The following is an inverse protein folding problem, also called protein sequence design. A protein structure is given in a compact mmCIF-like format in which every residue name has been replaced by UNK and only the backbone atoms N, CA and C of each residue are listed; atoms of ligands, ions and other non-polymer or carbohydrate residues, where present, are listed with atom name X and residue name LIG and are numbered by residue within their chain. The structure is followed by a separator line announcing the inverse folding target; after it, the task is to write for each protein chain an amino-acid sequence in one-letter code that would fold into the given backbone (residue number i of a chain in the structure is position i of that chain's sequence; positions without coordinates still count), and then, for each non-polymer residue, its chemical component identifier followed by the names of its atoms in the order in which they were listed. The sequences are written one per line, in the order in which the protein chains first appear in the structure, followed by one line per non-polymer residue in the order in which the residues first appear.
data_IF_126240509080
#
_entry.id   IF_126240509080
#
_cell.length_a   1.000
_cell.length_b   1.000
_cell.length_c   1.000
_cell.angle_alpha   90.00
_cell.angle_beta   90.00
_cell.angle_gamma   90.00
#
_symmetry.space_group_name_H-M   'P 1'
#
loop_
_entity.id
_entity.type
_entity.pdbx_description
1 polymer ?
#
# COMPACT_ATOMS: atom_id res chain seq x y z
N UNK A 1 3.27 12.41 -25.39
CA UNK A 1 2.73 12.06 -23.93
C UNK A 1 2.42 10.40 -23.41
N UNK A 2 2.37 9.38 -24.59
CA UNK A 2 2.04 7.83 -24.47
C UNK A 2 2.84 6.82 -23.85
N UNK A 3 4.39 7.63 -23.89
CA UNK A 3 4.86 6.68 -23.02
C UNK A 3 5.23 6.93 -21.23
N UNK A 4 4.75 8.25 -21.12
CA UNK A 4 5.32 8.56 -19.53
C UNK A 4 4.19 7.84 -18.85
N UNK A 5 3.24 7.85 -19.38
CA UNK A 5 1.85 7.03 -18.12
C UNK A 5 1.94 5.88 -17.56
N UNK A 6 2.19 4.77 -18.42
CA UNK A 6 2.82 3.42 -17.33
C UNK A 6 4.21 3.64 -16.79
N UNK A 7 5.41 4.41 -16.95
CA UNK A 7 5.88 4.66 -15.99
C UNK A 7 5.51 5.30 -14.84
N UNK A 8 4.42 6.49 -15.23
CA UNK A 8 4.19 7.24 -13.46
C UNK A 8 3.41 6.14 -12.95
N UNK A 9 2.33 5.13 -13.64
CA UNK A 9 2.08 4.23 -12.82
C UNK A 9 2.82 3.22 -11.52
N UNK A 10 3.85 2.50 -12.66
CA UNK A 10 5.02 2.05 -12.16
C UNK A 10 5.25 2.46 -10.78
N UNK A 11 6.10 3.73 -11.01
CA UNK A 11 6.64 4.06 -9.98
C UNK A 11 5.45 4.60 -9.09
N UNK A 12 4.07 5.26 -8.98
CA UNK A 12 3.22 4.87 -7.69
C UNK A 12 3.17 3.86 -7.79
N UNK A 13 2.89 2.25 -8.29
CA UNK A 13 2.66 1.20 -7.96
C UNK A 13 3.79 0.92 -6.36
N UNK A 14 4.91 0.97 -7.04
CA UNK A 14 6.21 1.17 -6.49
C UNK A 14 5.99 1.17 -4.70
N UNK A 15 5.32 3.02 -5.11
CA UNK A 15 5.88 3.20 -3.64
C UNK A 15 4.05 3.18 -2.55
N UNK A 16 3.24 2.69 -3.22
CA UNK A 16 2.08 2.15 -2.83
C UNK A 16 2.09 1.41 -1.89
N UNK A 17 3.34 -0.22 -2.90
CA UNK A 17 3.69 -1.04 -2.26
C UNK A 17 4.51 -1.29 -0.84
N UNK A 18 5.37 -0.24 -1.18
CA UNK A 18 6.63 0.14 -0.29
C UNK A 18 6.05 0.53 1.00
N UNK A 19 5.18 1.99 0.86
CA UNK A 19 3.98 2.29 1.75
C UNK A 19 3.66 1.60 2.98
N UNK A 20 2.96 0.43 2.30
CA UNK A 20 1.72 -0.41 2.83
C UNK A 20 2.74 -1.37 3.48
N UNK A 21 3.55 -2.39 2.80
CA UNK A 21 5.29 -2.93 3.67
C UNK A 21 5.81 -2.23 4.92
N UNK A 22 6.28 -1.08 4.71
CA UNK A 22 7.03 -0.08 5.74
C UNK A 22 5.45 0.08 6.80
N UNK A 23 4.79 0.47 7.12
CA UNK A 23 3.49 0.44 7.69
C UNK A 23 3.26 -0.46 8.52
N UNK A 24 3.12 -1.79 7.87
CA UNK A 24 2.82 -2.92 8.34
C UNK A 24 3.62 -3.56 9.19
N UNK A 25 5.33 -3.58 8.54
CA UNK A 25 6.51 -4.74 9.35
C UNK A 25 7.10 -3.55 10.24
N UNK A 26 7.68 -2.16 9.44
CA UNK A 26 7.97 -1.13 10.39
C UNK A 26 7.48 -0.36 11.49
N UNK A 27 6.04 -0.04 11.03
CA UNK A 27 5.11 1.00 11.47
C UNK A 27 5.53 2.55 11.24
N UNK A 28 4.60 3.40 10.93
CA UNK A 28 4.62 4.83 10.96
C UNK A 28 4.54 5.86 11.73
N UNK A 29 4.28 5.36 13.36
CA UNK A 29 4.18 5.89 14.41
C UNK A 29 5.11 5.34 15.12
N UNK A 30 5.79 5.71 16.46
CA UNK A 30 6.78 5.54 17.01
C UNK A 30 6.29 6.32 18.82
N UNK A 31 6.31 5.46 19.99
CA UNK A 31 6.21 6.26 21.33
C UNK A 31 7.04 5.62 22.16
N UNK A 32 8.04 6.65 22.79
CA UNK A 32 8.61 5.90 23.55
C UNK A 32 8.69 5.73 25.01
N UNK A 33 8.01 4.90 25.48
CA UNK A 33 7.98 4.77 26.69
C UNK A 33 9.44 4.64 27.60
N UNK A 34 9.01 4.88 28.61
CA UNK A 34 10.34 5.04 29.99
C UNK A 34 12.15 4.05 29.60
N UNK A 35 11.11 2.76 29.58
CA UNK A 35 12.64 1.75 29.63
C UNK A 35 12.81 1.19 27.85
N UNK A 36 11.58 1.81 26.74
CA UNK A 36 11.28 1.14 25.16
C UNK A 36 10.99 1.95 24.17
N UNK A 37 11.33 1.75 23.47
CA UNK A 37 10.70 2.10 22.08
C UNK A 37 9.90 1.29 21.06
N UNK A 38 8.83 1.64 21.38
CA UNK A 38 7.74 0.86 20.95
C UNK A 38 7.20 1.69 19.37
N UNK A 39 7.88 0.64 18.22
CA UNK A 39 7.07 1.37 16.88
C UNK A 39 5.74 0.61 16.63
N UNK A 40 4.17 1.15 15.90
CA UNK A 40 3.09 1.18 15.75
C UNK A 40 2.70 1.23 14.11
N UNK A 41 1.98 0.34 13.84
CA UNK A 41 1.56 0.51 12.42
C UNK A 41 -0.05 1.73 12.77
N UNK A 42 0.36 2.21 11.64
CA UNK A 42 -1.49 3.73 11.55
C UNK A 42 -2.02 3.06 10.50
N UNK A 43 -3.34 3.21 11.08
CA UNK A 43 -4.30 2.79 10.19
C UNK A 43 -4.39 3.46 9.18
N UNK A 44 -4.78 2.64 8.10
CA UNK A 44 -4.65 4.14 7.02
C UNK A 44 -5.70 4.72 6.46
N UNK A 45 -7.29 3.85 7.25
CA UNK A 45 -8.27 4.56 7.28
C UNK A 45 -8.51 6.04 7.63
N UNK A 46 -7.46 5.63 9.09
CA UNK A 46 -7.64 6.76 10.34
C UNK A 46 -6.86 7.81 9.57
N UNK A 47 -5.28 7.93 8.88
CA UNK A 47 -4.43 8.31 8.07
C UNK A 47 -5.25 9.19 6.96
N UNK A 48 -5.78 8.78 6.11
CA UNK A 48 -6.89 9.07 4.74
C UNK A 48 -7.80 10.46 5.57
N UNK A 49 -8.83 9.85 6.84
CA UNK A 49 -9.34 10.51 7.22
C UNK A 49 -9.07 12.07 8.13
N UNK A 50 -8.03 12.00 8.72
CA UNK A 50 -7.39 13.53 9.63
C UNK A 50 -7.62 12.81 10.89
N UNK A 51 -8.13 12.48 11.48
CA UNK A 51 -8.63 11.87 12.40
C UNK A 51 -7.85 11.63 13.49
N UNK A 52 -6.26 11.55 13.68
CA UNK A 52 -5.45 10.71 14.38
C UNK A 52 -4.00 11.83 14.73
N UNK A 53 -4.65 12.74 15.74
CA UNK A 53 -4.10 13.79 16.13
C UNK A 53 -2.94 13.19 17.02
N UNK A 54 -1.66 13.95 16.75
CA UNK A 54 -0.69 13.21 17.66
C UNK A 54 -0.59 13.32 18.93
N UNK A 55 -1.14 14.49 19.76
CA UNK A 55 -1.62 14.74 21.39
C UNK A 55 -1.97 13.78 21.58
N UNK A 56 -3.11 13.49 20.98
CA UNK A 56 -4.49 12.12 21.25
C UNK A 56 -4.00 10.90 21.60
N UNK A 57 -3.34 10.63 20.35
CA UNK A 57 -2.19 9.49 20.56
C UNK A 57 -1.50 9.18 21.98
N UNK A 58 -0.47 10.28 22.22
CA UNK A 58 0.33 10.17 23.12
C UNK A 58 -0.08 10.23 24.47
N UNK A 59 -0.94 10.91 24.29
CA UNK A 59 -2.27 10.89 25.44
C UNK A 59 -2.26 9.83 26.06
N UNK A 60 -3.44 9.13 25.45
CA UNK A 60 -3.56 7.66 25.22
C UNK A 60 -2.51 6.97 25.81
N UNK A 61 -1.29 6.63 24.73
CA UNK A 61 -0.55 5.41 25.06
C UNK A 61 0.53 6.44 26.64
N UNK A 62 0.67 7.26 26.83
CA UNK A 62 1.08 7.47 28.01
C UNK A 62 0.27 6.83 29.35
N UNK A 63 -1.19 6.54 29.37
CA UNK A 63 -2.04 5.98 29.95
C UNK A 63 -2.23 4.57 29.86
N UNK A 64 -1.57 4.19 29.26
CA UNK A 64 -1.23 2.63 28.93
C UNK A 64 -2.74 2.21 27.67
N UNK A 65 -3.43 3.39 27.16
CA UNK A 65 -4.49 3.05 26.43
C UNK A 65 -4.02 2.46 25.11
N UNK A 66 -5.22 1.85 24.32
CA UNK A 66 -5.31 1.16 22.77
C UNK A 66 -5.69 2.33 22.47
N UNK A 67 -4.59 2.74 21.13
CA UNK A 67 -5.72 3.96 20.78
C UNK A 67 -5.88 3.37 18.95
N UNK A 68 -7.41 3.95 18.71
CA UNK A 68 -8.02 3.36 17.38
C UNK A 68 -6.94 3.48 15.87
N UNK A 69 -6.29 4.67 16.14
CA UNK A 69 -5.22 5.42 15.13
C UNK A 69 -3.82 4.18 14.73
N UNK A 70 -4.00 3.32 15.80
CA UNK A 70 -2.58 2.36 16.05
C UNK A 70 -3.07 0.56 15.58
N UNK A 71 -2.44 0.02 15.09
CA UNK A 71 -2.19 -1.60 15.46
C UNK A 71 -1.09 -1.92 15.70
N UNK A 72 -0.79 -3.42 15.94
CA UNK A 72 0.11 -4.16 16.13
C UNK A 72 0.75 -4.35 15.10
N UNK A 73 2.43 -4.08 15.17
CA UNK A 73 2.89 -4.48 13.29
C UNK A 73 2.74 -6.20 13.34
N UNK A 74 2.79 -5.53 11.74
CA UNK A 74 2.60 -7.57 11.23
C UNK A 74 0.61 -7.82 11.25
N UNK A 75 0.34 -6.76 11.23
CA UNK A 75 -1.27 -7.20 11.28
C UNK A 75 -2.00 -6.66 9.87
N UNK A 76 -2.72 -7.12 8.47
CA UNK A 76 -2.73 -6.81 7.76
C UNK A 76 -4.68 -6.49 7.41
N UNK A 77 -4.56 -5.23 7.72
CA UNK A 77 -6.56 -5.10 7.56
C UNK A 77 -6.70 -5.06 5.81
N UNK A 78 -8.30 -5.87 5.35
CA UNK A 78 -8.79 -5.19 4.19
C UNK A 78 -7.95 -4.48 3.26
N UNK A 79 -7.83 -2.75 4.22
CA UNK A 79 -7.55 -1.44 3.56
C UNK A 79 -6.16 -1.97 3.07
N UNK A 80 -5.07 -2.53 3.75
CA UNK A 80 -3.94 -2.64 3.39
C UNK A 80 -3.79 -3.23 1.85
N UNK A 81 -4.19 -4.80 2.13
CA UNK A 81 -4.59 -5.57 1.19
C UNK A 81 -4.60 -5.30 -0.31
N UNK A 82 -6.30 -4.38 0.23
CA UNK A 82 -6.63 -3.58 -1.53
C UNK A 82 -5.62 -2.17 -1.66
N UNK A 83 -4.72 -1.57 -0.98
CA UNK A 83 -3.72 -0.73 -1.44
C UNK A 83 -2.73 -1.31 -2.72
N UNK A 84 -2.41 -2.61 -1.51
CA UNK A 84 -0.70 -3.13 -1.99
C UNK A 84 -1.30 -3.58 -3.29
N UNK A 85 -2.43 -4.32 -3.51
CA UNK A 85 -2.99 -4.77 -4.67
C UNK A 85 -3.36 -3.97 -5.95
N UNK A 86 -3.67 -2.77 -5.87
CA UNK A 86 -3.64 -1.18 -6.36
C UNK A 86 -2.35 -1.44 -6.68
N UNK A 87 -1.18 -1.03 -5.75
CA UNK A 87 0.66 -0.79 -5.75
C UNK A 87 0.75 -1.80 -7.05
N UNK A 88 0.69 -3.56 -6.75
CA UNK A 88 0.98 -4.46 -7.68
C UNK A 88 0.66 -4.04 -9.00
N UNK A 89 -0.47 -3.83 -9.07
CA UNK A 89 -1.23 -3.55 -10.45
C UNK A 89 -0.51 -2.44 -11.14
N UNK A 90 -0.36 -1.47 -10.47
CA UNK A 90 0.17 -0.78 -11.30
C UNK A 90 1.72 -0.43 -11.51
N UNK A 91 2.50 -1.38 -10.81
CA UNK A 91 4.16 -1.50 -10.82
C UNK A 91 4.52 -2.11 -11.54
N UNK A 92 3.49 -3.43 -12.14
CA UNK A 92 3.51 -4.23 -13.30
C UNK A 92 3.64 -3.33 -14.52
N UNK A 93 2.79 -2.46 -14.55
CA UNK A 93 2.28 -1.25 -15.84
C UNK A 93 3.00 -1.11 -16.62
N UNK A 94 4.51 -0.89 -16.39
CA UNK A 94 5.67 -0.17 -17.41
C UNK A 94 5.84 -1.57 -17.95
N UNK A 95 6.55 -2.93 -17.03
CA UNK A 95 7.07 -3.44 -17.72
C UNK A 95 6.10 -4.19 -18.89
N UNK A 96 4.95 -5.15 -18.79
CA UNK A 96 3.55 -4.80 -19.44
C UNK A 96 3.64 -4.17 -20.70
N UNK A 97 3.82 -2.72 -20.75
CA UNK A 97 3.56 -2.02 -21.65
C UNK A 97 5.08 -2.11 -22.31
N UNK A 98 6.52 -1.96 -21.86
CA UNK A 98 7.15 -2.29 -22.44
C UNK A 98 7.06 -3.71 -23.55
N UNK A 99 7.08 -4.82 -23.20
CA UNK A 99 6.71 -5.93 -23.72
C UNK A 99 5.68 -6.20 -25.05
N UNK A 100 4.39 -5.62 -24.27
CA UNK A 100 3.54 -5.20 -25.34
C UNK A 100 4.29 -4.47 -26.86
N UNK A 101 5.31 -3.47 -26.37
CA UNK A 101 5.16 -2.31 -27.52
C UNK A 101 6.78 -3.44 -27.86
N UNK A 102 7.32 -4.54 -27.46
CA UNK A 102 8.35 -5.27 -27.96
C UNK A 102 7.77 -6.42 -28.90
N UNK A 103 6.37 -6.88 -28.96
CA UNK A 103 5.42 -8.20 -29.78
C UNK A 103 5.90 -9.17 -28.83
N UNK A 104 6.42 -9.05 -27.64
CA UNK A 104 6.58 -10.37 -26.44
C UNK A 104 5.54 -10.84 -26.10
N UNK A 105 4.77 -9.72 -26.12
CA UNK A 105 3.03 -10.26 -25.73
C UNK A 105 2.27 -10.88 -26.88
N UNK A 106 2.19 -11.77 -27.10
CA UNK A 106 1.21 -12.33 -27.62
C UNK A 106 -0.13 -12.77 -26.46
N UNK A 107 -0.86 -11.89 -26.71
CA UNK A 107 -2.21 -12.82 -26.23
C UNK A 107 -2.73 -14.05 -26.62
N UNK A 108 -2.59 -14.56 -26.66
CA UNK A 108 -3.24 -16.48 -27.34
C UNK A 108 -4.39 -16.02 -28.03
N UNK A 109 -4.58 -16.35 -29.23
CA UNK A 109 -5.66 -15.81 -30.25
C UNK A 109 -6.67 -16.73 -29.35
N UNK A 110 -6.23 -18.04 -28.71
CA UNK A 110 -7.65 -18.43 -28.08
C UNK A 110 -8.60 -18.03 -27.06
N UNK A 111 -7.40 -17.06 -26.00
CA UNK A 111 -8.20 -16.03 -24.96
C UNK A 111 -8.99 -15.42 -25.69
N UNK A 112 -8.88 -14.31 -27.02
CA UNK A 112 -9.85 -13.71 -27.08
C UNK A 112 -11.03 -14.27 -28.18
N UNK A 113 -10.72 -15.39 -28.35
CA UNK A 113 -11.89 -16.02 -28.87
C UNK A 113 -13.25 -16.40 -27.77
N UNK A 114 -12.70 -16.72 -26.76
CA UNK A 114 -13.85 -16.95 -25.66
C UNK A 114 -14.46 -15.66 -24.53
N UNK A 115 -13.10 -13.93 -24.71
CA UNK A 115 -14.11 -13.83 -24.09
C UNK A 115 -14.50 -12.78 -25.13
N UNK A 116 -15.05 -12.99 -26.28
CA UNK A 116 -16.06 -12.43 -27.43
C UNK A 116 -17.14 -12.94 -26.96
N UNK A 117 -17.28 -14.29 -27.15
CA UNK A 117 -18.70 -15.27 -26.45
C UNK A 117 -19.10 -14.96 -25.41
N UNK A 118 -18.32 -13.94 -24.18
CA UNK A 118 -19.21 -13.84 -22.52
C UNK A 118 -20.10 -12.55 -23.09
#
# INVERSE_FOLDING_TARGET
MTKAKPLILAIVGVLLLSFVIYNVEVGLYYFQYPDQLIHYKMEIIEIISGNCDREVINADLADHQSNQCLSPLGTYYAIDIIIAAVGFVFSISAPISALKQSGKLRISRGWSKNMARL
#
